data_IF_307998520506
#
_entry.id   IF_307998520506
#
_cell.length_a   1.000
_cell.length_b   1.000
_cell.length_c   1.000
_cell.angle_alpha   90.00
_cell.angle_beta   90.00
_cell.angle_gamma   90.00
#
_symmetry.space_group_name_H-M   'P 1'
#
loop_
_entity.id
_entity.type
_entity.pdbx_description
1 polymer ?
#
# COMPACT_ATOMS: atom_id res chain seq x y z
N UNK A 1 25.95 -29.91 -3.33
CA UNK A 1 24.40 -30.37 -2.95
C UNK A 1 24.38 -29.06 -1.99
N UNK A 2 23.62 -27.62 -2.49
CA UNK A 2 23.82 -26.64 -2.12
C UNK A 2 22.49 -26.46 -1.08
N UNK A 3 22.40 -26.50 0.01
CA UNK A 3 21.58 -25.83 0.62
C UNK A 3 20.66 -24.50 0.55
N UNK A 4 19.98 -24.17 -0.13
CA UNK A 4 19.27 -23.08 0.09
C UNK A 4 18.55 -22.99 1.25
N UNK A 5 19.25 -22.38 2.00
CA UNK A 5 18.83 -21.29 3.22
C UNK A 5 17.77 -20.70 2.78
N UNK A 6 16.19 -21.27 2.68
CA UNK A 6 14.90 -20.26 2.47
C UNK A 6 14.82 -19.85 3.72
N UNK A 7 15.55 -18.55 4.29
CA UNK A 7 14.56 -17.79 5.38
C UNK A 7 13.15 -17.72 5.25
N UNK A 8 12.52 -18.17 6.00
CA UNK A 8 11.00 -17.76 5.76
C UNK A 8 10.99 -16.42 6.44
N UNK A 9 10.70 -15.40 5.44
CA UNK A 9 10.56 -14.06 6.00
C UNK A 9 9.46 -13.75 7.07
N UNK A 10 9.68 -13.48 7.75
CA UNK A 10 8.60 -13.35 9.04
C UNK A 10 7.26 -12.29 8.61
N UNK A 11 6.15 -12.33 8.57
CA UNK A 11 6.05 -11.58 8.26
C UNK A 11 5.48 -10.30 8.89
N UNK A 12 5.34 -8.85 8.58
CA UNK A 12 5.26 -7.90 8.98
C UNK A 12 3.83 -7.62 9.94
N UNK A 13 3.72 -7.45 10.74
CA UNK A 13 2.97 -7.12 11.87
C UNK A 13 1.70 -5.85 11.23
N UNK A 14 0.51 -6.18 11.83
CA UNK A 14 -0.12 -5.00 10.90
C UNK A 14 0.05 -3.21 11.29
N UNK A 15 0.51 -3.52 12.44
CA UNK A 15 0.79 -1.44 12.97
C UNK A 15 2.42 -1.18 11.96
N UNK A 16 2.99 -2.16 11.63
CA UNK A 16 4.12 -1.52 10.79
C UNK A 16 3.56 -1.81 8.88
N UNK A 17 2.76 -2.89 8.77
CA UNK A 17 2.23 -2.53 7.35
C UNK A 17 1.58 -1.16 7.14
N UNK A 18 0.98 -0.89 7.78
CA UNK A 18 -0.15 0.54 8.27
C UNK A 18 0.59 1.65 7.98
N UNK A 19 2.01 1.36 8.55
CA UNK A 19 2.93 2.89 8.90
C UNK A 19 4.12 2.90 7.69
N UNK A 20 4.07 1.54 7.05
CA UNK A 20 4.59 1.43 5.97
C UNK A 20 3.72 2.44 5.19
N UNK A 21 2.62 1.50 4.42
CA UNK A 21 1.77 2.22 3.70
C UNK A 21 1.45 3.92 4.20
N UNK A 22 1.72 4.16 5.14
CA UNK A 22 1.20 6.12 5.55
C UNK A 22 2.64 6.42 4.34
N UNK A 23 4.32 6.18 5.27
CA UNK A 23 5.03 6.71 4.89
C UNK A 23 5.25 6.69 3.47
N UNK A 24 5.18 5.67 2.82
CA UNK A 24 5.09 5.57 1.30
C UNK A 24 4.09 6.55 0.26
N UNK A 25 2.66 6.60 1.29
CA UNK A 25 1.96 7.31 0.53
C UNK A 25 2.36 8.82 0.65
N UNK A 26 2.97 8.97 1.95
CA UNK A 26 3.43 10.94 1.96
C UNK A 26 4.79 11.06 1.77
N UNK A 27 5.77 10.10 1.09
CA UNK A 27 6.63 10.44 0.31
C UNK A 27 6.05 11.10 -0.88
N UNK A 28 5.73 10.72 -1.69
CA UNK A 28 5.29 11.02 -3.12
C UNK A 28 5.68 10.47 -4.10
N UNK A 29 6.61 9.44 -3.69
CA UNK A 29 7.18 8.35 -4.69
C UNK A 29 6.17 7.74 -5.50
N UNK A 30 4.75 8.18 -5.06
CA UNK A 30 3.85 7.10 -6.61
C UNK A 30 2.86 8.05 -7.03
N UNK A 31 2.95 9.14 -6.89
CA UNK A 31 1.92 10.33 -7.45
C UNK A 31 1.46 10.62 -5.54
N UNK A 32 0.80 11.58 -5.79
CA UNK A 32 0.00 12.46 -5.08
C UNK A 32 -1.36 11.85 -4.29
N UNK A 33 -1.52 10.08 -5.15
CA UNK A 33 -2.65 9.42 -4.91
C UNK A 33 -2.65 7.96 -5.88
N UNK A 34 -2.42 7.32 -4.38
CA UNK A 34 -2.14 5.93 -4.80
C UNK A 34 -3.03 5.01 -5.53
N UNK A 35 -3.45 4.16 -5.88
CA UNK A 35 -3.88 2.71 -6.66
C UNK A 35 -3.60 1.62 -6.50
N UNK A 36 -4.40 0.25 -6.26
CA UNK A 36 -3.92 -1.23 -5.79
C UNK A 36 -3.60 -1.63 -7.35
N UNK A 37 -3.30 -0.66 -8.53
CA UNK A 37 -3.24 -1.32 -9.51
C UNK A 37 -1.63 -0.63 -10.36
N UNK A 38 -1.36 0.52 -9.00
CA UNK A 38 -0.17 1.42 -9.72
C UNK A 38 1.07 -0.16 -9.19
N UNK A 39 1.82 -0.66 -10.37
CA UNK A 39 2.50 -1.55 -10.47
C UNK A 39 3.82 -1.34 -9.58
N UNK A 40 4.63 0.18 -9.49
CA UNK A 40 5.65 -0.02 -8.53
C UNK A 40 5.37 0.12 -7.19
N UNK A 41 4.25 0.94 -7.12
CA UNK A 41 3.80 0.77 -5.31
C UNK A 41 3.18 -0.64 -4.79
N UNK A 42 2.78 -1.65 -5.90
CA UNK A 42 2.25 -2.55 -5.52
C UNK A 42 3.82 -3.74 -5.11
N UNK A 43 4.11 -3.41 -5.83
CA UNK A 43 5.41 -4.17 -5.90
C UNK A 43 6.25 -4.21 -5.00
N UNK A 44 6.45 -2.68 -4.49
CA UNK A 44 7.55 -2.09 -3.24
C UNK A 44 6.67 -2.11 -1.93
N UNK A 45 5.46 -2.85 -1.74
CA UNK A 45 4.60 -2.85 -0.94
C UNK A 45 4.95 -4.58 -0.78
N UNK A 46 4.73 -4.98 -1.78
CA UNK A 46 4.67 -6.60 -1.48
C UNK A 46 5.94 -7.02 -0.95
N UNK A 47 6.93 -6.24 -1.41
CA UNK A 47 8.82 -6.64 -1.24
C UNK A 47 8.27 -6.00 0.54
N UNK A 48 8.08 -4.95 1.10
CA UNK A 48 8.54 -4.66 1.99
C UNK A 48 7.52 -5.50 2.94
N UNK A 49 6.07 -5.79 3.29
CA UNK A 49 5.55 -6.85 3.79
C UNK A 49 5.78 -8.02 4.28
N UNK A 50 6.08 -8.53 2.71
CA UNK A 50 6.55 -9.73 2.62
C UNK A 50 5.09 -10.93 2.07
N UNK A 51 4.98 -9.89 1.74
CA UNK A 51 3.31 -10.41 0.81
C UNK A 51 3.33 -10.98 -0.28
N UNK A 52 2.45 -11.63 -0.51
CA UNK A 52 1.92 -12.62 -2.01
C UNK A 52 0.93 -12.21 -2.79
N UNK A 53 1.76 -11.86 -4.30
CA UNK A 53 1.05 -11.25 -5.40
C UNK A 53 0.23 -12.87 -5.95
N UNK A 54 -1.27 -12.65 -5.61
CA UNK A 54 -2.24 -13.03 -6.68
C UNK A 54 -2.24 -12.89 -7.49
N UNK A 55 -2.30 -13.95 -8.62
CA UNK A 55 -2.95 -13.27 -10.49
C UNK A 55 -4.37 -13.68 -11.00
N UNK A 56 -5.05 -12.39 -10.91
CA UNK A 56 -6.52 -12.47 -11.48
C UNK A 56 -6.71 -11.79 -12.43
N UNK A 57 -7.87 -12.07 -13.26
CA UNK A 57 -8.29 -11.61 -14.57
C UNK A 57 -8.33 -10.33 -14.71
N UNK A 58 -8.39 -9.41 -13.31
CA UNK A 58 -8.21 -7.83 -13.55
C UNK A 58 -6.73 -7.37 -13.14
N UNK A 59 -5.58 -7.97 -13.26
CA UNK A 59 -4.64 -7.95 -13.30
C UNK A 59 -3.64 -8.50 -12.16
N UNK A 60 -2.78 -8.60 -11.50
CA UNK A 60 -2.10 -8.62 -10.29
C UNK A 60 -2.68 -8.25 -8.77
N UNK A 61 -2.95 -8.25 -8.12
CA UNK A 61 -3.33 -8.28 -6.69
C UNK A 61 -2.54 -8.70 -5.73
N UNK A 62 -2.58 -7.91 -4.37
CA UNK A 62 -2.08 -8.29 -2.60
C UNK A 62 -3.27 -8.33 -2.35
N UNK A 63 -4.21 -9.30 -1.51
CA UNK A 63 -5.58 -9.03 -0.71
C UNK A 63 -5.20 -7.96 0.46
N UNK A 64 -4.43 -8.38 1.42
CA UNK A 64 -3.60 -7.44 1.94
C UNK A 64 -3.03 -6.14 1.99
N UNK A 65 -2.73 -5.35 0.95
CA UNK A 65 -2.74 -4.41 0.58
C UNK A 65 -4.53 -3.83 0.81
N UNK A 66 -5.43 -4.61 0.19
CA UNK A 66 -6.67 -4.50 -0.04
C UNK A 66 -7.19 -3.93 1.33
N UNK A 67 -6.70 -5.27 2.20
CA UNK A 67 -7.69 -4.91 4.01
C UNK A 67 -6.92 -3.85 4.57
N UNK A 68 -5.35 -3.10 4.70
CA UNK A 68 -4.46 -2.59 4.81
C UNK A 68 -4.91 -1.35 4.70
N UNK A 69 -5.89 -0.51 3.32
CA UNK A 69 -5.99 0.30 2.42
C UNK A 69 -7.10 0.39 3.29
N UNK A 70 -8.20 -0.44 3.45
CA UNK A 70 -9.48 -0.34 3.63
C UNK A 70 -9.87 0.01 5.50
N UNK A 71 -8.41 -0.13 6.10
CA UNK A 71 -8.10 0.25 7.88
C UNK A 71 -8.04 1.26 7.67
N UNK A 72 -6.71 1.91 6.80
CA UNK A 72 -6.38 2.99 7.03
C UNK A 72 -7.72 4.00 6.78
N UNK A 73 -8.43 3.76 6.00
CA UNK A 73 -9.87 4.64 5.48
C UNK A 73 -10.91 4.55 6.73
N UNK A 74 -10.79 3.39 7.22
CA UNK A 74 -11.70 3.53 8.12
C UNK A 74 -11.29 4.15 9.71
N UNK A 75 -10.04 4.17 9.84
CA UNK A 75 -9.15 5.00 10.57
C UNK A 75 -9.12 6.36 10.46
N UNK A 76 -9.56 6.90 9.29
CA UNK A 76 -9.60 8.13 8.89
C UNK A 76 -8.06 8.39 8.63
N UNK A 77 -7.03 7.87 8.48
CA UNK A 77 -6.17 8.33 7.44
C UNK A 77 -5.53 8.58 6.54
N UNK A 78 -6.93 7.82 5.55
CA UNK A 78 -6.85 8.10 3.77
C UNK A 78 -8.27 8.13 3.58
N UNK A 79 -8.22 8.94 2.35
CA UNK A 79 -9.49 9.17 1.66
C UNK A 79 -9.48 8.15 0.90
N UNK A 80 -10.49 7.66 0.24
CA UNK A 80 -10.93 6.92 -0.95
C UNK A 80 -11.91 7.53 -1.59
N UNK A 81 -11.41 7.85 -3.44
CA UNK A 81 -12.42 7.87 -4.46
C UNK A 81 -12.35 7.24 -5.39
N UNK A 82 -13.39 6.93 -6.24
CA UNK A 82 -13.42 6.76 -7.61
C UNK A 82 -12.54 7.42 -8.42
N UNK A 83 -11.63 5.99 -9.40
CA UNK A 83 -10.85 6.98 -10.50
C UNK A 83 -11.73 7.00 -11.20
N UNK A 84 -11.47 8.28 -11.59
CA UNK A 84 -12.86 8.84 -13.23
C UNK A 84 -11.83 8.62 -14.06
N UNK A 85 -12.22 7.30 -14.87
CA UNK A 85 -11.23 7.11 -16.62
C UNK A 85 -12.03 8.57 -17.18
N UNK A 86 -11.80 9.34 -17.94
CA UNK A 86 -12.56 10.04 -19.30
C UNK A 86 -12.94 9.37 -20.06
N UNK A 87 -12.29 8.17 -20.79
CA UNK A 87 -12.48 7.68 -22.02
C UNK A 87 -12.60 6.40 -22.11
N UNK A 88 -13.20 5.86 -20.63
CA UNK A 88 -14.50 4.57 -20.68
C UNK A 88 -14.51 4.49 -19.10
N UNK A 89 -16.03 4.23 -19.50
CA UNK A 89 -17.18 4.50 -18.20
C UNK A 89 -16.31 3.92 -16.67
N UNK A 90 -16.42 4.56 -15.53
CA UNK A 90 -16.13 4.51 -14.25
C UNK A 90 -15.33 3.20 -14.21
N UNK A 91 -13.81 3.52 -14.05
CA UNK A 91 -12.61 2.44 -13.71
C UNK A 91 -13.16 1.71 -12.76
N UNK A 92 -13.13 0.79 -11.72
CA UNK A 92 -12.96 -0.17 -10.96
C UNK A 92 -12.33 -0.14 -9.78
N UNK A 93 -10.94 1.25 -10.01
CA UNK A 93 -9.98 1.13 -9.32
C UNK A 93 -10.48 2.47 -8.33
N UNK A 94 -9.98 2.65 -7.39
CA UNK A 94 -9.94 3.70 -6.42
C UNK A 94 -8.32 4.61 -6.26
N UNK A 95 -8.41 5.63 -5.96
CA UNK A 95 -7.64 6.32 -5.80
C UNK A 95 -7.41 6.51 -4.13
N UNK A 96 -6.31 6.68 -3.23
CA UNK A 96 -6.55 7.05 -1.84
C UNK A 96 -5.22 7.97 -1.53
N UNK A 97 -5.65 8.88 -0.59
CA UNK A 97 -4.65 9.73 -0.62
C UNK A 97 -5.10 10.13 1.18
N UNK A 98 -3.97 10.84 1.30
CA UNK A 98 -3.39 11.50 2.67
C UNK A 98 -4.75 12.00 3.17
N UNK A 99 -4.99 12.08 4.52
CA UNK A 99 -5.81 13.20 5.02
C UNK A 99 -4.61 13.84 6.11
N UNK A 100 -5.09 14.85 6.36
CA UNK A 100 -4.24 15.95 7.23
C UNK A 100 -3.64 14.87 8.39
N UNK A 101 -4.81 13.59 9.11
CA UNK A 101 -4.40 13.03 10.31
C UNK A 101 -3.58 11.78 9.91
N UNK A 102 -3.86 11.63 8.49
CA UNK A 102 -3.18 10.36 7.83
C UNK A 102 -1.40 11.39 7.44
N UNK A 103 -0.98 12.17 7.39
CA UNK A 103 -0.10 12.96 7.13
C UNK A 103 1.04 13.26 8.24
N UNK A 104 0.09 13.51 9.84
CA UNK A 104 1.09 13.79 10.95
C UNK A 104 0.86 12.44 11.18
N UNK A 105 0.39 11.30 11.11
CA UNK A 105 0.42 10.18 11.73
C UNK A 105 1.85 9.55 10.74
N UNK A 106 2.02 9.63 9.11
CA UNK A 106 3.11 8.92 8.32
C UNK A 106 4.53 10.33 9.36
N UNK A 107 4.40 11.42 9.24
CA UNK A 107 5.48 11.81 9.92
C UNK A 107 5.99 11.34 11.02
N UNK A 108 5.17 10.97 12.14
CA UNK A 108 5.32 10.27 13.43
C UNK A 108 6.02 9.32 13.53
N UNK A 109 5.66 8.08 12.40
CA UNK A 109 5.91 7.08 11.55
C UNK A 109 7.75 6.86 11.13
N UNK A 110 7.85 8.22 10.23
CA UNK A 110 8.84 8.10 9.84
C UNK A 110 9.85 8.20 10.76
N UNK A 111 9.94 8.86 11.79
CA UNK A 111 10.77 9.56 12.87
C UNK A 111 11.20 8.07 13.83
N UNK A 112 10.23 7.14 13.91
CA UNK A 112 9.76 5.99 14.41
C UNK A 112 11.02 4.90 13.74
N UNK A 113 10.96 4.90 12.79
CA UNK A 113 11.47 3.58 12.05
C UNK A 113 12.19 4.24 10.40
N UNK A 114 13.21 4.22 9.83
CA UNK A 114 13.26 3.97 8.49
C UNK A 114 12.53 2.56 7.74
N UNK A 115 11.23 3.40 6.95
CA UNK A 115 10.34 2.58 6.06
C UNK A 115 10.87 2.21 4.55
N UNK A 116 12.06 3.17 4.13
CA UNK A 116 11.62 3.33 2.51
C UNK A 116 13.37 3.56 1.88
#
# INVERSE_FOLDING_TARGET
MTMHRVFARKKKPPRERLNWLLVAIASGRYGHKVTTTTPTFLADYVAAVNGTITASESGPRCMTLGQDLAELVARGHLTRERAKSPERGATSAFHYGLTSAGETHAAIAAQEKDYL
#
